data_IF_453023018539
#
_entry.id   IF_453023018539
#
_cell.length_a   1.000
_cell.length_b   1.000
_cell.length_c   1.000
_cell.angle_alpha   90.00
_cell.angle_beta   90.00
_cell.angle_gamma   90.00
#
_symmetry.space_group_name_H-M   'P 1'
#
loop_
_entity.id
_entity.type
_entity.pdbx_description
1 polymer ?
#
# COMPACT_ATOMS: atom_id res chain seq x y z
N UNK A 1 20.61 12.55 -8.39
CA UNK A 1 19.55 11.98 -8.20
C UNK A 1 18.44 12.03 -7.44
N UNK A 2 17.13 13.34 -7.92
CA UNK A 2 16.58 14.01 -7.11
C UNK A 2 15.69 14.09 -7.05
N UNK A 3 14.87 14.24 -5.57
CA UNK A 3 13.68 14.96 -5.14
C UNK A 3 11.89 14.15 -5.38
N UNK A 4 12.25 13.12 -6.08
CA UNK A 4 11.15 12.64 -6.70
C UNK A 4 10.59 11.56 -5.45
N UNK A 5 11.03 11.28 -4.19
CA UNK A 5 10.73 10.29 -3.10
C UNK A 5 10.68 11.74 -2.15
N UNK A 6 10.76 12.76 -2.31
CA UNK A 6 10.47 13.95 -1.17
C UNK A 6 9.00 14.12 -2.04
N UNK A 7 9.13 14.75 -3.13
CA UNK A 7 7.49 14.86 -4.05
C UNK A 7 6.22 13.82 -3.37
N UNK A 8 6.80 12.46 -3.62
CA UNK A 8 5.88 11.55 -3.30
C UNK A 8 5.57 11.52 -1.30
N UNK A 9 6.52 11.77 -0.86
CA UNK A 9 6.45 11.91 1.26
C UNK A 9 5.50 12.68 1.47
N UNK A 10 6.12 14.40 0.33
CA UNK A 10 5.20 14.91 0.67
C UNK A 10 4.06 15.49 0.32
N UNK A 11 3.62 14.45 -0.87
CA UNK A 11 2.12 14.72 -1.53
C UNK A 11 1.01 13.33 -0.29
N UNK A 12 2.11 12.81 0.09
CA UNK A 12 1.17 11.52 0.82
C UNK A 12 1.09 12.43 2.22
N UNK A 13 1.87 13.04 2.87
CA UNK A 13 1.96 13.61 4.20
C UNK A 13 1.06 14.73 3.80
N UNK A 14 0.67 15.77 2.72
CA UNK A 14 -0.74 16.22 3.11
C UNK A 14 -2.22 15.72 3.03
N UNK A 15 -2.09 14.12 2.50
CA UNK A 15 -3.12 13.26 2.28
C UNK A 15 -3.58 13.20 1.24
N UNK A 16 -3.02 13.92 0.20
CA UNK A 16 -3.29 13.63 -1.01
C UNK A 16 -2.89 11.96 -1.87
N UNK A 17 -3.74 11.67 -2.83
CA UNK A 17 -3.49 10.43 -3.48
C UNK A 17 -2.39 10.42 -4.37
N UNK A 18 -1.44 9.88 -4.87
CA UNK A 18 -1.11 9.69 -6.31
C UNK A 18 -1.09 8.69 -7.29
N UNK A 19 -1.48 8.94 -8.17
CA UNK A 19 -1.52 7.61 -9.49
C UNK A 19 -0.42 8.06 -10.13
N UNK A 20 0.33 7.08 -10.27
CA UNK A 20 1.25 6.47 -11.31
C UNK A 20 0.99 5.52 -12.87
N UNK A 21 0.64 6.35 -13.91
CA UNK A 21 0.12 5.22 -14.91
C UNK A 21 0.40 4.15 -15.19
N UNK A 22 0.09 3.12 -15.02
CA UNK A 22 0.99 1.80 -15.76
C UNK A 22 1.60 1.35 -14.32
N UNK A 23 1.44 1.58 -12.96
CA UNK A 23 2.31 1.25 -12.07
C UNK A 23 1.26 1.25 -11.20
N UNK A 24 0.68 2.21 -10.56
CA UNK A 24 -0.34 1.77 -9.02
C UNK A 24 -0.45 3.20 -8.68
N UNK A 25 -1.77 2.89 -7.49
CA UNK A 25 -2.13 4.23 -6.95
C UNK A 25 -2.11 4.14 -5.24
N UNK A 26 -1.29 4.98 -4.68
CA UNK A 26 -0.91 5.04 -3.48
C UNK A 26 -1.91 6.52 -2.75
N UNK A 27 -2.69 5.62 -2.09
CA UNK A 27 -4.08 6.42 -1.49
C UNK A 27 -4.06 6.70 0.06
N UNK A 28 -4.02 7.82 0.67
CA UNK A 28 -4.38 8.17 2.08
C UNK A 28 -5.58 7.80 2.59
N UNK A 29 -5.54 6.98 3.25
CA UNK A 29 -7.02 6.18 4.07
C UNK A 29 -6.97 6.96 5.46
N UNK A 30 -7.85 7.26 6.10
CA UNK A 30 -8.33 7.36 7.47
C UNK A 30 -8.64 5.78 8.05
N UNK A 31 -8.39 5.17 9.08
CA UNK A 31 -8.75 4.61 9.60
C UNK A 31 -9.29 4.63 11.28
N UNK A 32 -10.94 4.43 11.48
CA UNK A 32 -11.38 4.83 12.68
C UNK A 32 -10.71 3.80 13.75
N UNK A 33 -10.58 4.36 14.60
CA UNK A 33 -10.44 3.43 16.26
C UNK A 33 -11.13 2.43 16.05
N UNK A 34 -10.73 1.26 16.53
CA UNK A 34 -11.43 -0.23 16.70
C UNK A 34 -10.64 -0.87 17.50
N UNK A 35 -11.65 -1.97 18.24
CA UNK A 35 -11.00 -3.07 18.62
C UNK A 35 -10.17 -4.29 17.95
N UNK A 36 -8.89 -4.68 18.52
CA UNK A 36 -7.80 -5.49 17.44
C UNK A 36 -7.56 -6.49 19.11
N UNK A 37 -6.50 -7.23 18.81
CA UNK A 37 -5.74 -7.92 19.90
C UNK A 37 -4.60 -8.12 19.26
N UNK A 38 -3.95 -7.98 20.82
CA UNK A 38 -2.04 -8.75 21.17
C UNK A 38 -2.31 -9.59 20.44
N UNK A 39 -0.59 -9.93 19.13
CA UNK A 39 -1.12 -10.93 18.98
C UNK A 39 -0.17 -12.16 19.64
N UNK A 40 0.29 -11.64 20.51
CA UNK A 40 1.24 -12.97 21.42
C UNK A 40 0.31 -13.36 22.68
N UNK A 41 -0.67 -12.62 23.36
CA UNK A 41 -2.00 -13.07 24.53
C UNK A 41 -3.02 -12.93 24.06
N UNK A 42 -3.48 -12.56 22.69
CA UNK A 42 -4.49 -12.74 22.63
C UNK A 42 -5.64 -11.73 23.16
N UNK A 43 -5.36 -10.93 24.30
CA UNK A 43 -5.83 -9.93 24.84
C UNK A 43 -6.36 -8.91 24.16
N UNK A 44 -7.67 -8.40 24.66
CA UNK A 44 -8.19 -6.86 23.62
C UNK A 44 -7.44 -5.93 23.93
N UNK A 45 -7.07 -5.12 22.83
CA UNK A 45 -6.62 -3.83 22.65
C UNK A 45 -7.12 -2.94 21.62
N UNK A 46 -7.43 -1.48 21.91
CA UNK A 46 -7.73 -0.51 21.14
C UNK A 46 -6.48 -0.07 20.48
N UNK A 47 -6.91 -0.55 19.25
CA UNK A 47 -6.47 0.57 18.30
C UNK A 47 -6.65 1.87 17.72
N UNK A 48 -5.93 2.97 18.09
CA UNK A 48 -6.17 4.43 17.76
C UNK A 48 -6.34 4.68 16.59
N UNK A 49 -7.01 5.62 16.08
CA UNK A 49 -7.25 6.30 14.78
C UNK A 49 -6.30 6.61 14.09
N UNK A 50 -5.81 6.71 13.12
CA UNK A 50 -5.03 6.93 11.95
C UNK A 50 -4.92 7.23 10.69
N UNK A 51 -4.22 7.84 9.92
CA UNK A 51 -3.69 7.76 8.83
C UNK A 51 -3.23 6.35 8.28
N UNK A 52 -3.15 5.89 7.03
CA UNK A 52 -2.39 4.75 6.56
C UNK A 52 -2.35 4.90 5.12
N UNK A 53 -1.23 4.54 4.73
CA UNK A 53 -1.21 4.86 3.14
C UNK A 53 -1.41 3.59 2.59
N UNK A 54 -1.88 3.21 1.22
CA UNK A 54 -1.89 2.10 0.65
C UNK A 54 -1.66 2.11 -0.58
N UNK A 55 -1.39 1.10 -1.34
CA UNK A 55 -0.62 0.82 -2.17
C UNK A 55 -1.69 -0.11 -3.25
N UNK A 56 -2.62 0.47 -4.55
CA UNK A 56 -3.23 -0.94 -5.58
C UNK A 56 -2.26 -1.18 -6.50
N UNK A 57 -1.43 -1.83 -6.39
CA UNK A 57 -1.03 -2.13 -8.00
C UNK A 57 -2.16 -1.81 -9.07
N UNK A 58 -1.22 -1.48 -10.38
CA UNK A 58 -1.93 -1.30 -11.51
C UNK A 58 -2.83 -2.98 -12.30
N UNK A 59 -3.32 -2.81 -13.01
CA UNK A 59 -3.22 -4.35 -13.94
C UNK A 59 -2.37 -4.85 -14.79
N UNK A 60 -1.83 -3.45 -15.36
CA UNK A 60 -0.59 -3.81 -16.66
C UNK A 60 0.60 -4.12 -15.64
N UNK A 61 0.87 -3.48 -14.21
CA UNK A 61 2.17 -3.97 -13.57
C UNK A 61 1.77 -5.19 -13.00
N UNK A 62 0.97 -5.59 -12.55
CA UNK A 62 0.69 -7.39 -12.52
C UNK A 62 0.83 -8.18 -13.67
N UNK A 63 -0.08 -7.50 -14.43
CA UNK A 63 0.03 -8.80 -15.49
C UNK A 63 1.36 -8.64 -16.14
N UNK A 64 2.36 -7.61 -16.17
CA UNK A 64 3.60 -7.90 -16.64
C UNK A 64 4.72 -8.63 -15.82
N UNK A 65 4.60 -8.55 -14.73
CA UNK A 65 4.93 -9.53 -13.48
C UNK A 65 4.38 -10.75 -13.71
N UNK A 66 3.61 -11.10 -14.26
CA UNK A 66 2.76 -12.49 -13.95
C UNK A 66 2.89 -12.97 -15.45
N UNK A 67 3.27 -12.28 -16.54
CA UNK A 67 3.79 -12.86 -17.76
C UNK A 67 5.12 -12.98 -17.60
N UNK A 68 6.09 -12.65 -17.24
CA UNK A 68 7.32 -13.07 -16.45
C UNK A 68 7.48 -14.36 -16.12
N UNK A 69 6.17 -14.43 -14.67
CA UNK A 69 6.09 -15.97 -14.13
C UNK A 69 5.52 -16.37 -15.23
N UNK A 70 5.92 -16.70 -15.91
CA UNK A 70 5.42 -18.40 -16.78
C UNK A 70 5.48 -19.43 -15.61
N UNK A 71 5.12 -19.51 -14.80
CA UNK A 71 5.02 -21.01 -13.92
C UNK A 71 6.01 -21.56 -14.44
N UNK A 72 7.25 -22.57 -14.18
CA UNK A 72 7.91 -23.28 -14.10
C UNK A 72 7.16 -24.57 -14.44
N UNK A 73 6.44 -24.91 -14.77
CA UNK A 73 5.11 -26.06 -15.33
C UNK A 73 6.04 -26.29 -16.71
N UNK A 74 7.14 -27.20 -16.58
CA UNK A 74 8.02 -28.14 -17.54
C UNK A 74 8.47 -29.19 -16.77
N UNK A 75 7.42 -29.91 -16.56
CA UNK A 75 7.41 -31.07 -15.94
C UNK A 75 6.36 -32.26 -17.01
#
# INVERSE_FOLDING_TARGET
MGNWSNHISNTLASGEDILISGFGKFSVKDKKERRGRNPATGSDMMLKARKVVTFKCSGKLRDRINEQWNGRINE
#
